data_IF_578971292019
#
_entry.id   IF_578971292019
#
_cell.length_a   1.000
_cell.length_b   1.000
_cell.length_c   1.000
_cell.angle_alpha   90.00
_cell.angle_beta   90.00
_cell.angle_gamma   90.00
#
_symmetry.space_group_name_H-M   'P 1'
#
loop_
_entity.id
_entity.type
_entity.pdbx_description
1 polymer ?
#
# COMPACT_ATOMS: atom_id res chain seq x y z
N UNK A 1 1.91 30.71 -5.64
CA UNK A 1 2.25 29.56 -4.74
C UNK A 1 1.94 28.56 -5.24
N UNK A 2 0.88 28.61 -4.09
CA UNK A 2 0.29 27.21 -4.04
C UNK A 2 -0.26 26.53 -5.80
N UNK A 3 -0.69 26.92 -6.40
CA UNK A 3 -0.66 26.48 -8.10
C UNK A 3 0.80 25.87 -8.51
N UNK A 4 1.71 26.63 -8.10
CA UNK A 4 2.69 25.97 -8.36
C UNK A 4 3.52 24.60 -7.28
N UNK A 5 3.40 24.53 -6.45
CA UNK A 5 3.24 24.04 -5.24
C UNK A 5 2.58 22.26 -5.37
N UNK A 6 1.69 22.41 -5.98
CA UNK A 6 0.60 21.26 -6.71
C UNK A 6 0.86 21.07 -7.82
N UNK A 7 1.62 21.43 -9.20
CA UNK A 7 2.28 21.56 -10.35
C UNK A 7 0.69 21.76 -11.10
N UNK A 8 -0.13 23.22 -11.02
CA UNK A 8 -1.46 22.85 -11.77
C UNK A 8 -0.93 24.73 -12.05
N UNK A 9 0.26 25.86 -12.11
CA UNK A 9 -0.11 26.69 -12.45
C UNK A 9 -0.06 26.85 -14.36
N UNK A 10 0.50 26.16 -14.96
CA UNK A 10 0.36 26.14 -16.07
C UNK A 10 -0.81 26.07 -16.79
N UNK A 11 -1.80 25.56 -15.53
CA UNK A 11 -3.16 25.26 -16.10
C UNK A 11 -4.43 26.17 -15.33
N UNK A 12 -3.78 27.29 -14.88
CA UNK A 12 -4.05 28.36 -14.31
C UNK A 12 -5.21 29.18 -14.52
N UNK A 13 -5.51 28.97 -16.13
CA UNK A 13 -6.56 30.08 -17.22
C UNK A 13 -7.59 29.03 -17.41
N UNK A 14 -7.15 27.35 -17.04
CA UNK A 14 -8.16 26.39 -17.50
C UNK A 14 -9.49 26.71 -16.97
N UNK A 15 -10.87 26.07 -17.71
CA UNK A 15 -12.09 25.82 -16.47
C UNK A 15 -11.87 24.78 -15.68
N UNK A 16 -12.15 24.75 -14.57
CA UNK A 16 -11.81 23.13 -13.48
C UNK A 16 -13.26 22.13 -14.02
N UNK A 17 -13.92 22.23 -14.60
CA UNK A 17 -14.52 21.21 -15.36
C UNK A 17 -14.14 20.68 -16.25
N UNK A 18 -12.80 21.11 -16.61
CA UNK A 18 -12.30 20.33 -18.16
C UNK A 18 -11.24 19.67 -17.28
N UNK A 19 -10.88 19.35 -16.21
CA UNK A 19 -9.70 18.95 -15.48
C UNK A 19 -10.15 17.35 -15.05
N UNK A 20 -9.33 16.30 -14.80
CA UNK A 20 -8.89 15.65 -15.04
C UNK A 20 -9.45 15.32 -13.66
N UNK A 21 -9.67 14.38 -12.65
CA UNK A 21 -9.87 13.61 -11.28
C UNK A 21 -8.73 13.95 -10.56
N UNK A 22 -7.45 13.38 -11.18
CA UNK A 22 -6.30 13.79 -10.26
C UNK A 22 -5.92 15.38 -10.38
N UNK A 23 -6.28 16.31 -10.91
CA UNK A 23 -6.34 17.69 -11.35
C UNK A 23 -6.83 17.98 -10.26
N UNK A 24 -8.21 17.70 -10.02
CA UNK A 24 -9.13 18.13 -9.10
C UNK A 24 -8.84 18.33 -8.04
N UNK A 25 -8.07 16.72 -7.90
CA UNK A 25 -7.53 16.58 -6.39
C UNK A 25 -6.76 17.27 -6.00
N UNK A 26 -5.57 17.60 -7.11
CA UNK A 26 -4.33 18.89 -6.94
C UNK A 26 -4.98 20.05 -6.53
N UNK A 27 -5.82 20.52 -6.88
CA UNK A 27 -6.44 21.77 -7.06
C UNK A 27 -7.45 22.13 -5.43
N UNK A 28 -8.06 20.51 -5.00
CA UNK A 28 -8.29 20.81 -3.34
C UNK A 28 -7.27 20.78 -2.19
N UNK A 29 -6.21 20.05 -2.83
CA UNK A 29 -4.64 20.53 -1.60
C UNK A 29 -4.35 22.22 -2.28
N UNK A 30 -4.48 22.58 -3.25
CA UNK A 30 -3.99 23.89 -3.68
C UNK A 30 -4.78 24.64 -3.02
N UNK A 31 -6.48 24.72 -2.53
CA UNK A 31 -7.50 25.30 -2.01
C UNK A 31 -7.07 25.17 -0.18
N UNK A 32 -6.46 24.12 0.16
CA UNK A 32 -6.43 23.66 1.79
C UNK A 32 -5.02 24.27 1.81
N UNK A 33 -3.82 24.82 1.15
CA UNK A 33 -2.58 24.90 1.37
C UNK A 33 -2.78 26.95 1.21
N UNK A 34 -3.58 27.14 0.72
CA UNK A 34 -4.15 28.88 0.96
C UNK A 34 -3.74 29.12 2.38
N UNK A 35 -4.50 28.24 3.56
CA UNK A 35 -3.89 28.88 5.05
C UNK A 35 -2.62 28.41 5.14
N UNK A 36 -1.57 27.92 4.42
CA UNK A 36 -0.61 27.39 5.13
C UNK A 36 -0.52 25.91 6.33
N UNK A 37 -1.72 25.35 6.38
CA UNK A 37 -1.75 24.31 7.34
C UNK A 37 -0.42 23.87 7.87
N UNK A 38 -0.20 23.74 9.16
CA UNK A 38 1.02 22.73 9.64
C UNK A 38 0.46 21.33 9.72
N UNK A 39 -0.69 21.18 9.87
CA UNK A 39 -1.21 19.32 9.86
C UNK A 39 -2.51 19.78 8.57
N UNK A 40 -1.69 18.95 7.10
CA UNK A 40 -2.76 18.35 6.56
C UNK A 40 -3.49 17.04 6.77
N UNK A 41 -4.53 16.90 6.91
CA UNK A 41 -5.37 15.57 6.66
C UNK A 41 -6.19 15.29 5.70
N UNK A 42 -5.76 14.19 5.02
CA UNK A 42 -6.08 14.10 3.49
C UNK A 42 -7.05 12.53 3.66
N UNK A 43 -8.44 12.12 3.13
CA UNK A 43 -9.02 11.01 2.98
C UNK A 43 -8.78 10.30 1.37
N UNK A 44 -8.20 9.37 1.57
CA UNK A 44 -8.23 8.37 0.20
C UNK A 44 -7.64 9.28 -0.70
N UNK A 45 -6.72 10.18 -0.97
CA UNK A 45 -5.97 11.06 -1.50
C UNK A 45 -5.61 10.06 -3.24
N UNK A 46 -5.30 9.12 -3.21
CA UNK A 46 -5.00 8.64 -4.90
C UNK A 46 -6.44 7.93 -5.13
N UNK A 47 -7.43 7.87 -4.59
CA UNK A 47 -8.32 6.90 -4.66
C UNK A 47 -9.08 7.22 -6.30
N UNK A 48 -8.87 6.85 -6.85
CA UNK A 48 -9.27 6.26 -8.49
C UNK A 48 -8.39 7.51 -9.22
N UNK A 49 -7.35 7.60 -8.90
CA UNK A 49 -6.32 7.78 -10.18
C UNK A 49 -5.75 6.86 -10.87
N UNK A 50 -5.26 7.29 -11.74
CA UNK A 50 -4.72 6.19 -12.54
C UNK A 50 -2.99 6.34 -12.22
N UNK A 51 -2.73 5.14 -12.30
CA UNK A 51 -0.97 4.78 -11.94
C UNK A 51 0.31 5.71 -12.06
N UNK A 52 -0.16 6.67 -13.06
CA UNK A 52 1.12 7.69 -13.32
C UNK A 52 0.50 8.74 -12.48
N UNK A 53 -0.72 9.54 -12.28
CA UNK A 53 -1.20 10.78 -11.79
C UNK A 53 -0.84 9.91 -10.02
N UNK A 54 -1.37 9.12 -9.34
CA UNK A 54 -0.89 8.72 -8.27
C UNK A 54 0.40 8.67 -7.45
N UNK A 55 1.29 8.13 -8.35
CA UNK A 55 2.92 8.10 -8.17
C UNK A 55 3.06 9.83 -8.17
N UNK A 56 2.64 10.66 -9.06
CA UNK A 56 2.65 12.13 -8.85
C UNK A 56 2.07 12.73 -7.69
N UNK A 57 1.28 12.07 -7.15
CA UNK A 57 0.84 12.79 -5.82
C UNK A 57 0.86 12.07 -4.65
N UNK A 58 1.82 11.16 -4.86
CA UNK A 58 2.27 10.78 -3.39
C UNK A 58 4.03 11.09 -3.57
N UNK A 59 4.15 11.88 -4.26
CA UNK A 59 5.27 12.29 -4.86
C UNK A 59 5.11 14.57 -3.91
N UNK A 60 4.00 14.82 -4.52
CA UNK A 60 3.54 15.85 -3.84
C UNK A 60 3.23 15.91 -2.13
N UNK A 61 2.52 14.73 -2.01
CA UNK A 61 2.03 14.71 -0.08
C UNK A 61 3.72 14.59 0.61
N UNK A 62 4.70 13.71 0.15
CA UNK A 62 6.27 13.37 0.26
C UNK A 62 6.22 15.10 0.22
N UNK A 63 6.87 15.97 -0.55
CA UNK A 63 7.27 17.51 -0.68
C UNK A 63 6.81 18.00 -0.20
N UNK A 64 5.25 17.71 0.63
CA UNK A 64 4.66 18.97 1.02
C UNK A 64 4.71 18.21 3.04
N UNK A 65 5.59 17.49 3.21
CA UNK A 65 5.21 16.67 4.78
C UNK A 65 7.30 17.15 5.00
N UNK A 66 7.97 17.70 4.24
CA UNK A 66 9.23 18.14 4.55
C UNK A 66 8.62 19.27 5.66
N UNK A 67 7.95 20.43 5.53
CA UNK A 67 7.50 21.38 6.21
C UNK A 67 6.28 21.52 6.93
N UNK A 68 5.44 20.21 6.95
CA UNK A 68 4.48 20.35 7.31
C UNK A 68 3.84 18.59 8.20
N UNK A 69 2.99 17.96 8.86
CA UNK A 69 2.41 17.23 9.58
C UNK A 69 1.73 17.15 8.09
N UNK A 70 1.72 15.47 7.39
CA UNK A 70 0.93 15.31 6.66
C UNK A 70 0.33 13.57 7.19
N UNK A 71 -1.10 13.57 6.86
CA UNK A 71 -1.92 12.75 7.48
C UNK A 71 -2.51 12.02 6.53
N UNK A 72 -2.94 10.82 5.93
CA UNK A 72 -3.50 10.47 4.99
C UNK A 72 -4.21 8.99 5.07
N UNK A 73 -5.52 8.52 4.92
CA UNK A 73 -5.82 7.76 4.59
C UNK A 73 -6.07 6.71 3.15
N UNK A 74 -5.25 5.76 3.49
CA UNK A 74 -5.54 4.74 2.32
C UNK A 74 -5.81 3.20 2.83
N UNK A 75 -6.08 2.73 1.63
CA UNK A 75 -6.33 0.69 1.61
C UNK A 75 -5.09 0.29 0.46
N UNK A 76 -4.30 1.40 -0.03
CA UNK A 76 -3.44 0.93 -1.13
C UNK A 76 -2.07 0.82 -0.58
N UNK A 77 -1.56 -0.31 -0.32
CA UNK A 77 -0.59 -0.72 0.45
C UNK A 77 0.68 -0.16 -0.08
N UNK A 78 0.97 -0.06 -1.24
CA UNK A 78 2.02 0.46 -2.13
C UNK A 78 2.10 2.13 -1.91
N UNK A 79 1.19 2.62 -1.69
CA UNK A 79 0.94 4.19 -1.00
C UNK A 79 1.97 4.53 0.54
N UNK A 80 1.83 3.37 1.26
CA UNK A 80 2.23 3.57 2.68
C UNK A 80 3.28 3.05 2.02
N UNK A 81 3.52 1.89 1.87
CA UNK A 81 5.05 1.61 1.99
C UNK A 81 5.92 2.56 0.97
N UNK A 82 5.96 3.33 0.04
CA UNK A 82 6.67 4.11 -0.28
C UNK A 82 6.54 5.74 -0.26
N UNK A 83 5.88 5.81 0.76
CA UNK A 83 5.76 7.38 1.34
C UNK A 83 5.86 8.01 2.37
N UNK A 84 5.07 6.71 3.54
CA UNK A 84 5.05 7.12 4.81
C UNK A 84 6.68 6.64 5.62
N UNK A 85 6.97 7.35 6.85
CA UNK A 85 7.42 7.01 7.47
C UNK A 85 6.87 6.27 8.92
N UNK A 86 5.64 6.84 8.98
CA UNK A 86 4.84 6.11 9.89
C UNK A 86 3.41 5.40 9.26
N UNK A 87 2.82 4.36 9.59
CA UNK A 87 1.76 3.79 9.87
C UNK A 87 0.82 3.91 11.28
N UNK A 88 -0.38 3.96 10.94
CA UNK A 88 -1.15 3.45 11.88
C UNK A 88 -2.50 2.50 11.18
N UNK A 89 -2.50 1.66 11.74
CA UNK A 89 -3.47 0.65 11.70
C UNK A 89 -4.89 0.51 12.10
N UNK A 90 -5.82 0.85 11.96
CA UNK A 90 -7.25 0.63 12.82
C UNK A 90 -8.14 -0.28 11.93
N UNK A 91 -8.32 -1.14 13.13
CA UNK A 91 -9.66 -1.97 12.86
C UNK A 91 -10.82 -1.92 13.71
N UNK A 92 -12.10 -1.97 13.64
CA UNK A 92 -12.96 -1.99 14.02
C UNK A 92 -13.31 -0.77 15.44
N UNK A 93 -12.41 0.15 15.09
CA UNK A 93 -12.10 1.72 15.76
C UNK A 93 -11.18 1.35 16.96
N UNK A 94 -10.22 0.16 16.77
CA UNK A 94 -9.05 -0.19 17.61
C UNK A 94 -7.74 0.09 17.04
N UNK A 95 -6.72 0.73 17.70
CA UNK A 95 -5.68 0.82 17.30
C UNK A 95 -4.97 -0.75 17.24
N UNK A 96 -4.65 -1.38 15.84
CA UNK A 96 -3.86 -2.43 15.94
C UNK A 96 -2.15 -1.90 15.92
N UNK A 97 -1.65 -1.37 15.32
CA UNK A 97 -0.29 -1.01 14.89
C UNK A 97 0.00 0.57 14.88
N UNK A 98 0.77 0.96 15.22
CA UNK A 98 1.65 2.17 15.49
C UNK A 98 2.91 1.98 15.21
N UNK A 99 4.12 2.54 14.11
CA UNK A 99 4.99 2.88 13.97
C UNK A 99 5.63 3.07 12.16
N UNK A 100 6.89 2.30 12.09
CA UNK A 100 7.41 2.00 10.67
C UNK A 100 6.58 0.98 9.91
N UNK A 101 6.58 1.17 8.55
CA UNK A 101 6.30 0.36 7.68
C UNK A 101 6.58 -1.26 7.57
N UNK A 102 8.38 -0.50 7.87
CA UNK A 102 8.78 -1.46 8.01
C UNK A 102 8.94 -2.97 8.81
N UNK A 103 9.19 -2.32 10.06
CA UNK A 103 8.64 -3.14 11.52
C UNK A 103 7.26 -3.45 11.22
N UNK A 104 6.79 -3.26 10.38
CA UNK A 104 5.06 -3.87 10.40
C UNK A 104 5.11 -4.97 9.86
N UNK A 105 6.03 -4.94 8.83
CA UNK A 105 6.93 -6.09 7.66
C UNK A 105 7.07 -7.46 7.98
N UNK A 106 8.46 -6.67 9.12
CA UNK A 106 9.03 -7.41 9.83
C UNK A 106 8.05 -8.94 10.78
N UNK A 107 7.10 -7.75 11.23
CA UNK A 107 6.23 -8.45 12.07
C UNK A 107 5.45 -10.14 11.46
N UNK A 108 5.27 -9.86 10.22
CA UNK A 108 4.82 -10.90 9.08
C UNK A 108 5.74 -11.96 8.82
N UNK A 109 6.92 -11.76 9.29
CA UNK A 109 7.95 -12.87 9.20
C UNK A 109 8.01 -14.02 9.84
N UNK A 110 8.03 -15.33 9.16
CA UNK A 110 7.42 -16.69 9.69
C UNK A 110 6.10 -16.98 9.89
N UNK A 111 5.25 -15.78 9.50
CA UNK A 111 3.57 -15.77 9.57
C UNK A 111 3.21 -16.20 8.27
N UNK A 112 3.87 -15.88 7.34
CA UNK A 112 3.00 -15.65 6.01
C UNK A 112 3.86 -17.19 5.47
N UNK A 113 3.51 -17.93 4.33
CA UNK A 113 4.15 -19.23 3.95
C UNK A 113 3.52 -18.97 2.49
N UNK A 114 3.94 -19.37 1.53
CA UNK A 114 3.52 -19.38 -0.23
C UNK A 114 4.61 -20.60 -0.38
N UNK A 115 3.33 -22.05 -0.90
CA UNK A 115 3.47 -23.26 -1.53
C UNK A 115 2.94 -23.64 -2.88
N UNK A 116 3.06 -24.28 -3.05
CA UNK A 116 2.52 -25.23 -4.40
C UNK A 116 1.95 -26.29 -4.01
N UNK A 117 0.07 -26.66 -4.17
CA UNK A 117 -0.71 -27.89 -3.52
C UNK A 117 -1.55 -28.09 -5.10
N UNK A 118 -1.54 -29.25 -5.08
CA UNK A 118 -2.48 -30.19 -5.78
C UNK A 118 -4.01 -29.88 -5.29
N UNK A 119 -4.55 -29.67 -6.07
CA UNK A 119 -6.54 -29.44 -6.05
C UNK A 119 -6.78 -30.53 -5.11
N UNK A 120 -7.02 -31.44 -5.22
CA UNK A 120 -7.83 -32.42 -4.54
C UNK A 120 -6.83 -31.67 -2.90
N UNK A 121 -5.61 -31.80 -2.46
CA UNK A 121 -5.57 -30.86 -0.93
C UNK A 121 -5.51 -30.04 -0.64
N UNK A 122 -5.74 -28.72 -2.08
CA UNK A 122 -6.43 -27.48 -1.78
C UNK A 122 -7.31 -27.85 -1.09
N UNK A 123 -8.51 -28.32 -1.37
CA UNK A 123 -10.03 -28.68 -1.61
C UNK A 123 -10.22 -29.41 0.22
N UNK A 124 -9.21 -30.05 0.28
CA UNK A 124 -9.47 -31.02 1.77
C UNK A 124 -8.57 -30.77 3.15
N UNK A 125 -7.68 -30.12 2.61
CA UNK A 125 -6.20 -30.49 3.97
C UNK A 125 -6.12 -29.09 4.22
N UNK A 126 -6.95 -27.97 3.47
CA UNK A 126 -6.47 -26.86 3.69
C UNK A 126 -7.40 -25.47 4.83
N UNK A 127 -6.98 -25.09 5.84
CA UNK A 127 -8.10 -24.20 6.57
C UNK A 127 -8.42 -23.01 5.66
N UNK A 128 -9.60 -22.72 5.10
CA UNK A 128 -9.84 -21.70 4.04
C UNK A 128 -9.61 -20.42 4.59
N UNK A 129 -10.06 -19.97 5.97
CA UNK A 129 -10.13 -18.91 7.04
C UNK A 129 -8.62 -18.36 6.59
N UNK A 130 -7.27 -19.44 6.88
CA UNK A 130 -6.17 -18.99 7.14
C UNK A 130 -5.16 -18.80 5.43
N UNK A 131 -6.52 -18.70 4.34
CA UNK A 131 -5.72 -17.94 3.12
C UNK A 131 -5.51 -16.87 3.06
N UNK A 132 -5.10 -16.19 2.53
CA UNK A 132 -4.84 -15.19 2.06
C UNK A 132 -4.94 -14.62 0.66
N UNK A 133 -4.17 -15.17 -0.29
CA UNK A 133 -4.94 -15.78 -1.72
C UNK A 133 -4.04 -16.89 -1.80
N UNK A 134 -4.80 -17.01 -3.27
CA UNK A 134 -4.50 -18.18 -4.41
C UNK A 134 -4.80 -17.89 -5.73
N UNK A 135 -3.73 -18.61 -6.27
CA UNK A 135 -3.66 -18.70 -7.81
C UNK A 135 -3.45 -19.82 -8.48
N UNK A 136 -4.61 -20.51 -9.32
CA UNK A 136 -4.35 -21.49 -9.88
C UNK A 136 -2.98 -21.10 -11.43
N UNK A 137 -1.93 -22.23 -10.84
CA UNK A 137 -1.03 -22.09 -11.86
C UNK A 137 -1.11 -23.65 -12.55
N UNK A 138 -1.14 -23.97 -14.22
CA UNK A 138 -1.57 -25.59 -14.35
C UNK A 138 -2.35 -26.24 -13.35
N UNK A 139 -1.72 -27.28 -13.25
CA UNK A 139 -2.20 -28.09 -12.36
C UNK A 139 -1.98 -28.03 -11.22
N UNK A 140 -1.48 -27.19 -10.54
CA UNK A 140 -1.38 -26.71 -9.00
C UNK A 140 -1.53 -25.23 -8.77
N UNK A 141 -2.02 -25.60 -7.70
CA UNK A 141 -2.42 -23.73 -6.57
C UNK A 141 -1.46 -23.61 -5.70
N UNK A 142 -0.76 -22.55 -6.51
CA UNK A 142 -0.18 -21.46 -5.20
C UNK A 142 -0.69 -20.76 -4.72
N UNK A 143 -0.65 -21.25 -2.85
CA UNK A 143 -1.47 -20.87 -2.03
C UNK A 143 -0.75 -19.83 -1.32
N UNK A 144 -0.97 -18.57 -1.04
CA UNK A 144 -0.44 -17.71 0.08
C UNK A 144 -1.14 -18.08 2.09
N UNK A 145 -0.69 -18.36 2.62
CA UNK A 145 -1.08 -18.77 3.79
C UNK A 145 -0.72 -18.43 4.90
N UNK A 146 -1.37 -18.07 6.18
CA UNK A 146 -0.84 -17.64 7.92
C UNK A 146 -1.39 -18.88 8.25
N UNK A 147 0.48 -19.02 8.81
CA UNK A 147 0.88 -20.01 9.59
C UNK A 147 1.44 -19.06 10.93
N UNK A 148 1.60 -20.06 12.29
CA UNK A 148 2.93 -19.10 13.00
C UNK A 148 3.92 -20.42 12.95
N UNK A 149 3.83 -21.75 12.69
CA UNK A 149 4.29 -22.90 12.28
C UNK A 149 4.44 -23.46 10.73
N UNK A 150 5.65 -24.02 10.19
CA UNK A 150 5.42 -24.46 8.70
C UNK A 150 3.92 -25.31 8.43
N UNK A 151 3.30 -24.74 7.78
CA UNK A 151 2.44 -25.94 7.28
C UNK A 151 2.31 -27.09 6.56
N UNK A 152 3.34 -27.37 6.21
CA UNK A 152 3.96 -28.78 5.60
C UNK A 152 5.41 -28.95 6.36
N UNK A 153 5.57 -30.26 7.33
CA UNK A 153 6.42 -30.37 7.58
C UNK A 153 7.35 -31.51 6.04
N UNK A 154 8.63 -30.79 6.24
CA UNK A 154 9.47 -31.02 5.25
C UNK A 154 9.90 -32.22 4.21
N UNK A 155 9.30 -32.65 3.58
CA UNK A 155 9.18 -33.83 2.84
C UNK A 155 8.48 -33.88 1.62
N UNK A 156 9.11 -33.14 0.71
CA UNK A 156 8.27 -33.23 -0.94
C UNK A 156 7.59 -31.62 -1.73
N UNK A 157 7.58 -31.21 -0.68
CA UNK A 157 7.02 -30.11 -1.85
C UNK A 157 8.03 -28.72 -1.75
N UNK A 158 8.88 -28.42 -2.51
CA UNK A 158 9.77 -27.40 -2.83
C UNK A 158 9.36 -25.84 -2.23
N UNK A 159 10.11 -25.39 -1.92
CA UNK A 159 10.38 -24.55 -0.97
C UNK A 159 9.28 -23.32 -0.71
N UNK A 160 9.29 -23.55 0.63
CA UNK A 160 8.26 -22.75 1.35
C UNK A 160 9.34 -21.39 1.57
N UNK A 161 8.84 -20.55 0.63
CA UNK A 161 9.39 -18.73 0.42
C UNK A 161 8.42 -17.94 1.72
N UNK A 162 9.22 -17.66 2.46
CA UNK A 162 9.26 -16.40 3.42
C UNK A 162 8.88 -15.46 2.69
N UNK A 163 8.05 -15.07 1.71
CA UNK A 163 8.62 -14.15 0.43
C UNK A 163 8.22 -12.66 0.61
N UNK A 164 7.73 -12.12 1.93
CA UNK A 164 7.05 -11.20 2.35
C UNK A 164 8.27 -10.15 2.51
N UNK A 165 9.64 -10.32 3.11
CA UNK A 165 10.53 -9.78 3.34
C UNK A 165 11.83 -9.12 1.99
N UNK A 166 11.98 -10.71 1.10
CA UNK A 166 12.67 -10.10 0.01
C UNK A 166 12.71 -9.33 -1.12
N UNK A 167 11.25 -9.23 -1.16
CA UNK A 167 10.87 -9.00 -2.52
C UNK A 167 10.70 -6.79 -2.06
N UNK A 168 10.08 -6.48 -0.78
CA UNK A 168 9.86 -5.49 -0.63
C UNK A 168 11.66 -4.59 -0.23
N UNK A 169 12.50 -5.60 0.06
CA UNK A 169 13.79 -4.93 0.37
C UNK A 169 14.66 -4.72 -1.51
N UNK A 170 14.75 -6.14 -2.01
CA UNK A 170 15.00 -5.74 -3.80
C UNK A 170 14.43 -4.74 -4.46
N UNK A 171 13.67 -3.43 -3.91
CA UNK A 171 12.99 -2.43 -4.95
C UNK A 171 13.56 -1.08 -4.29
N UNK A 172 14.60 -1.56 -2.92
CA UNK A 172 14.98 -0.19 -2.26
C UNK A 172 16.44 0.08 -2.91
N UNK A 173 17.30 -0.70 -4.21
CA UNK A 173 18.68 -0.73 -4.87
C UNK A 173 18.65 -0.49 -5.97
N UNK A 174 17.97 1.21 -6.21
CA UNK A 174 18.28 1.43 -7.20
C UNK A 174 18.16 3.02 -7.14
#
# INVERSE_FOLDING_TARGET
YVLRAVHMFDRKDEKIGSFSGGMKQRIGIALILLHLPRILVVDEPTAGLDPRERIRFRNLLVELSKDRIVIFSTHIIEDISSSCSQVVVINKGSLKYFGDPVDMVGMAAGKVWQFDIGKTEFEQALDKSRIVNHIQKDDRIRVRYLSTTSPYDGTELGRCLSLLVERTLKSYDL
#
